data_IF_047356340421
#
_entry.id   IF_047356340421
#
_cell.length_a   1.000
_cell.length_b   1.000
_cell.length_c   1.000
_cell.angle_alpha   90.00
_cell.angle_beta   90.00
_cell.angle_gamma   90.00
#
_symmetry.space_group_name_H-M   'P 1'
#
loop_
_entity.id
_entity.type
_entity.pdbx_description
1 polymer ?
#
# COMPACT_ATOMS: atom_id res chain seq x y z
N UNK A 1 16.87 0.25 -0.19
CA UNK A 1 16.67 1.64 0.24
C UNK A 1 14.97 1.31 0.91
N UNK A 2 15.17 0.67 2.10
CA UNK A 2 13.79 -0.22 3.20
C UNK A 2 13.07 1.53 3.16
N UNK A 3 11.91 1.82 2.98
CA UNK A 3 10.98 2.74 2.98
C UNK A 3 9.93 2.22 3.32
N UNK A 4 10.35 1.81 4.72
CA UNK A 4 9.07 1.49 5.24
C UNK A 4 8.34 2.71 5.89
N UNK A 5 6.46 2.93 5.45
CA UNK A 5 5.29 4.39 5.87
C UNK A 5 5.81 4.37 7.08
N UNK A 6 6.03 3.81 8.14
CA UNK A 6 6.31 4.04 9.51
C UNK A 6 7.17 5.12 9.74
N UNK A 7 8.44 4.60 9.16
CA UNK A 7 9.60 5.56 9.11
C UNK A 7 10.37 6.76 8.29
N UNK A 8 8.79 7.30 7.50
CA UNK A 8 8.75 8.37 6.46
C UNK A 8 8.60 9.44 7.24
N UNK A 9 9.75 10.16 7.87
CA UNK A 9 9.92 11.66 8.05
C UNK A 9 9.43 12.98 7.72
N UNK A 10 9.09 12.69 6.27
CA UNK A 10 8.72 13.75 5.42
C UNK A 10 7.27 12.99 4.65
N UNK A 11 6.60 14.20 4.28
CA UNK A 11 5.10 13.61 4.01
C UNK A 11 5.46 14.49 2.48
N UNK A 12 5.30 13.69 1.46
CA UNK A 12 5.59 14.34 -0.18
C UNK A 12 4.34 14.02 -0.73
N UNK A 13 3.72 14.98 -1.71
CA UNK A 13 2.63 15.19 -2.89
C UNK A 13 1.15 15.11 -1.83
N UNK A 14 1.05 14.72 -0.57
CA UNK A 14 -0.37 14.33 -0.02
C UNK A 14 -0.80 15.56 1.01
N UNK A 15 -0.10 16.80 1.04
CA UNK A 15 -0.38 17.82 1.76
C UNK A 15 -1.51 18.40 1.89
N UNK A 16 -2.14 17.95 0.27
CA UNK A 16 -4.04 18.80 0.53
C UNK A 16 -4.70 17.58 1.49
N UNK A 17 -4.09 16.46 1.12
CA UNK A 17 -4.92 15.52 2.25
C UNK A 17 -4.72 15.70 3.31
N UNK A 18 -3.92 15.73 3.90
CA UNK A 18 -3.15 15.58 5.21
C UNK A 18 -3.76 17.32 5.99
N UNK A 19 -3.88 17.82 5.20
CA UNK A 19 -4.43 19.20 5.89
C UNK A 19 -6.20 19.72 5.77
N UNK A 20 -6.73 18.97 5.25
CA UNK A 20 -8.01 18.22 5.08
C UNK A 20 -8.59 17.71 6.35
N UNK A 21 -7.27 16.43 6.76
CA UNK A 21 -7.82 15.49 7.71
C UNK A 21 -7.58 15.91 8.87
N UNK A 22 -6.48 17.18 9.12
CA UNK A 22 -6.04 18.02 9.90
C UNK A 22 -7.66 19.11 10.51
N UNK A 23 -7.45 19.60 9.55
CA UNK A 23 -8.86 20.55 9.47
C UNK A 23 -10.25 20.03 10.13
N UNK A 24 -10.58 18.81 9.74
CA UNK A 24 -11.94 18.18 10.41
C UNK A 24 -11.25 17.55 11.80
N UNK A 25 -10.01 16.66 12.50
CA UNK A 25 -9.53 16.63 13.34
C UNK A 25 -9.76 18.10 14.52
N UNK A 26 -9.07 19.18 13.80
CA UNK A 26 -9.05 20.42 14.61
C UNK A 26 -10.53 20.95 15.17
N UNK A 27 -11.32 20.92 14.14
CA UNK A 27 -13.06 21.40 14.07
C UNK A 27 -13.72 19.86 14.71
N UNK A 28 -12.66 19.28 15.46
CA UNK A 28 -13.73 18.04 15.82
C UNK A 28 -14.80 17.26 15.15
N UNK A 29 -14.55 17.19 13.66
CA UNK A 29 -15.08 16.84 13.24
C UNK A 29 -14.91 15.32 12.61
N UNK A 30 -13.68 14.91 12.44
CA UNK A 30 -12.82 14.18 12.06
C UNK A 30 -13.86 12.76 12.22
N UNK A 31 -14.79 12.14 11.12
CA UNK A 31 -14.86 10.57 11.37
C UNK A 31 -13.68 9.55 12.69
N UNK A 32 -14.43 9.04 13.06
CA UNK A 32 -13.65 7.76 13.68
C UNK A 32 -13.59 6.74 13.17
N UNK A 33 -13.94 6.33 11.73
CA UNK A 33 -14.11 5.24 10.85
C UNK A 33 -13.50 5.84 9.43
N UNK A 34 -12.58 5.91 8.99
CA UNK A 34 -12.22 6.29 8.37
C UNK A 34 -11.32 5.22 7.03
N UNK A 35 -11.80 5.34 5.37
CA UNK A 35 -11.47 4.39 4.99
C UNK A 35 -10.23 5.41 3.74
N UNK A 36 -9.20 5.53 4.06
CA UNK A 36 -7.97 5.88 2.35
C UNK A 36 -7.91 5.11 1.93
N UNK A 37 -9.05 4.93 0.43
CA UNK A 37 -8.43 4.42 -0.90
C UNK A 37 -7.64 5.19 -1.63
N UNK A 38 -7.39 3.90 -2.42
CA UNK A 38 -6.38 4.56 -3.45
C UNK A 38 -5.53 3.75 -4.57
N UNK A 39 -4.55 3.82 -5.31
CA UNK A 39 -3.75 2.95 -5.90
C UNK A 39 -2.73 2.49 -4.66
N UNK A 40 -2.18 1.44 -4.88
CA UNK A 40 -1.05 0.81 -4.06
C UNK A 40 0.23 1.95 -4.52
N UNK A 41 0.92 2.06 -3.17
CA UNK A 41 2.23 2.67 -3.54
C UNK A 41 1.91 4.33 -3.34
N UNK A 42 0.97 4.74 -3.74
CA UNK A 42 0.74 6.20 -3.11
C UNK A 42 1.06 6.80 -1.85
N UNK A 43 1.40 6.50 -0.88
CA UNK A 43 1.91 6.99 0.12
C UNK A 43 0.78 6.89 1.13
N UNK A 44 -0.64 6.35 1.07
CA UNK A 44 -1.84 6.36 1.96
C UNK A 44 -1.35 5.77 3.85
N UNK A 45 -0.79 5.24 3.59
CA UNK A 45 -0.41 4.16 4.64
C UNK A 45 1.01 5.38 5.34
N UNK A 46 1.71 6.01 5.05
CA UNK A 46 2.19 7.34 5.23
C UNK A 46 1.24 8.47 5.57
N UNK A 47 0.69 8.48 5.07
CA UNK A 47 -0.63 9.59 5.29
C UNK A 47 -1.16 9.63 6.66
N UNK A 48 -1.39 8.38 6.80
CA UNK A 48 -2.13 7.74 8.12
C UNK A 48 -1.16 7.53 9.10
N UNK A 49 0.80 7.65 9.19
CA UNK A 49 1.46 7.58 9.80
C UNK A 49 1.58 9.21 10.47
N UNK A 50 1.41 10.22 9.56
CA UNK A 50 1.76 11.52 9.93
C UNK A 50 0.48 12.03 10.54
N UNK A 51 -0.63 11.58 10.09
CA UNK A 51 -1.50 12.01 10.99
C UNK A 51 -1.84 11.48 12.59
N UNK A 52 -1.69 10.25 12.29
CA UNK A 52 -1.74 9.72 13.68
C UNK A 52 -0.69 10.13 14.93
N UNK A 53 1.03 11.04 14.04
CA UNK A 53 1.86 11.47 15.03
C UNK A 53 1.16 13.04 14.99
N UNK A 54 0.99 13.85 14.32
CA UNK A 54 0.55 14.71 14.67
C UNK A 54 -0.48 15.14 15.75
N UNK A 55 -1.79 14.03 15.95
CA UNK A 55 -2.43 13.82 16.79
C UNK A 55 -1.77 13.63 18.72
N UNK A 56 -1.30 12.59 18.29
CA UNK A 56 -0.13 12.11 19.32
C UNK A 56 0.53 13.05 19.92
N UNK A 57 1.29 13.50 19.15
CA UNK A 57 2.67 14.82 19.66
C UNK A 57 2.41 15.82 20.04
N UNK A 58 0.59 16.24 19.88
CA UNK A 58 0.44 17.66 20.21
C UNK A 58 1.05 18.22 21.22
N UNK A 59 1.24 17.47 22.45
CA UNK A 59 1.39 18.24 23.66
C UNK A 59 2.99 17.48 24.12
N UNK A 60 3.84 17.27 22.59
CA UNK A 60 5.25 16.62 23.23
C UNK A 60 6.45 17.83 23.01
N UNK A 61 7.44 17.70 23.75
CA UNK A 61 8.67 18.69 23.43
C UNK A 61 9.07 18.63 21.64
N UNK A 62 9.13 17.24 20.99
CA UNK A 62 9.01 17.70 19.83
C UNK A 62 7.65 17.02 18.82
N UNK A 63 6.67 18.49 18.52
CA UNK A 63 5.63 17.99 17.78
C UNK A 63 5.74 17.84 16.82
N UNK A 64 4.83 17.73 15.38
CA UNK A 64 4.65 17.71 14.27
C UNK A 64 4.77 18.88 14.18
N UNK A 65 6.08 18.84 13.10
CA UNK A 65 5.35 20.42 11.78
C UNK A 65 4.64 20.37 10.85
N UNK A 66 3.68 21.07 11.30
CA UNK A 66 2.39 21.21 9.89
C UNK A 66 3.16 22.20 8.62
N UNK A 67 3.90 23.09 8.92
CA UNK A 67 4.33 23.75 7.96
C UNK A 67 5.50 23.03 7.00
N UNK A 68 6.22 22.19 7.35
CA UNK A 68 6.97 21.50 6.36
C UNK A 68 6.62 19.65 6.23
N UNK A 69 5.35 19.36 6.91
CA UNK A 69 4.74 18.15 6.85
C UNK A 69 5.79 17.30 7.18
N UNK A 70 6.25 17.22 8.57
CA UNK A 70 8.05 17.16 9.12
C UNK A 70 7.41 15.91 10.40
N UNK A 71 7.94 14.64 10.41
CA UNK A 71 7.97 14.59 11.75
C UNK A 71 9.46 14.67 12.35
N UNK A 72 9.63 14.64 13.48
CA UNK A 72 10.96 14.88 14.02
C UNK A 72 11.48 13.70 14.80
N UNK A 73 12.23 13.00 14.17
CA UNK A 73 13.06 11.82 15.13
C UNK A 73 13.04 11.67 16.36
N UNK A 74 13.37 13.25 17.31
CA UNK A 74 12.98 12.89 18.62
C UNK A 74 11.73 12.91 19.85
N UNK A 75 10.87 13.06 18.39
CA UNK A 75 9.52 12.50 19.06
C UNK A 75 9.11 11.73 19.87
N UNK A 76 8.59 11.39 20.73
CA UNK A 76 8.07 10.33 21.29
C UNK A 76 7.46 9.53 21.16
N UNK A 77 6.33 9.94 20.50
CA UNK A 77 5.39 9.29 19.70
C UNK A 77 5.48 8.29 18.64
N UNK A 78 6.23 9.18 18.05
CA UNK A 78 6.80 8.37 16.88
C UNK A 78 8.17 7.56 17.40
N UNK A 79 9.01 7.36 18.12
CA UNK A 79 9.76 6.60 18.86
C UNK A 79 9.02 5.14 19.01
N UNK A 80 7.71 5.69 20.02
CA UNK A 80 7.55 4.54 20.80
C UNK A 80 6.30 3.71 19.45
N UNK A 81 5.83 4.23 18.46
CA UNK A 81 5.09 3.89 16.90
C UNK A 81 6.04 3.12 16.53
N UNK A 82 7.31 3.51 15.92
CA UNK A 82 8.48 2.58 15.42
C UNK A 82 8.97 1.47 16.20
N UNK A 83 8.73 1.44 17.48
CA UNK A 83 8.90 -0.12 18.51
C UNK A 83 7.70 -0.39 18.24
N UNK A 84 6.53 -0.55 17.83
CA UNK A 84 5.66 -1.01 18.08
C UNK A 84 4.78 -1.20 19.76
N UNK A 85 5.33 -0.34 20.66
CA UNK A 85 5.23 -0.35 22.13
C UNK A 85 4.44 1.14 22.20
N UNK A 86 3.73 1.68 21.37
CA UNK A 86 3.01 3.11 21.52
C UNK A 86 1.65 2.21 21.99
N UNK A 87 1.09 2.75 23.47
CA UNK A 87 -0.04 2.31 24.08
C UNK A 87 -1.78 3.04 23.39
N UNK A 88 -1.29 3.82 22.61
CA UNK A 88 -1.99 5.07 22.00
C UNK A 88 -2.77 4.33 20.26
N UNK A 89 -1.60 3.48 19.78
CA UNK A 89 -1.95 3.05 18.34
C UNK A 89 -1.12 1.35 18.03
N UNK A 90 -2.24 0.79 17.54
CA UNK A 90 -2.09 -0.55 16.87
C UNK A 90 -1.96 -0.25 15.31
N UNK A 91 -1.09 -1.37 14.79
CA UNK A 91 -1.29 -1.45 13.59
C UNK A 91 -1.73 -2.86 13.16
N UNK A 92 -2.47 -3.23 12.17
CA UNK A 92 -3.05 -4.85 11.68
C UNK A 92 -2.47 -4.95 10.25
N UNK A 93 -1.04 -5.79 10.26
CA UNK A 93 -0.90 -5.95 8.38
C UNK A 93 -0.99 -7.58 8.64
N UNK A 94 -1.01 -8.04 6.75
CA UNK A 94 -0.73 -8.82 6.67
C UNK A 94 0.52 -9.69 6.94
N UNK A 95 0.41 -10.33 8.03
CA UNK A 95 1.61 -10.74 8.39
C UNK A 95 3.18 -11.65 7.30
N UNK A 96 4.33 -12.09 7.63
CA UNK A 96 5.27 -12.11 6.75
C UNK A 96 5.05 -13.57 6.11
N UNK A 97 4.60 -13.85 6.93
CA UNK A 97 4.02 -15.98 6.53
C UNK A 97 2.69 -15.80 6.39
N UNK A 98 2.35 -14.93 6.10
CA UNK A 98 0.35 -15.43 6.03
C UNK A 98 0.03 -14.50 4.42
N UNK A 99 -0.42 -15.28 4.26
CA UNK A 99 -1.28 -14.66 3.21
C UNK A 99 -2.54 -13.59 2.43
N UNK A 100 -3.61 -13.39 4.36
CA UNK A 100 -4.44 -13.23 4.59
C UNK A 100 -3.97 -12.16 6.23
N UNK A 101 -4.91 -11.25 7.04
CA UNK A 101 -5.06 -11.01 8.16
C UNK A 101 -6.02 -11.91 8.60
N UNK A 102 -5.64 -12.63 9.83
CA UNK A 102 -6.45 -14.05 10.63
C UNK A 102 -7.25 -13.22 11.62
N UNK A 103 -8.30 -13.76 11.69
CA UNK A 103 -9.03 -13.30 13.02
C UNK A 103 -8.89 -13.32 14.72
N UNK A 104 -7.18 -14.11 14.35
CA UNK A 104 -6.76 -13.78 16.17
C UNK A 104 -6.31 -12.37 16.25
N UNK A 105 -5.63 -11.77 14.72
CA UNK A 105 -5.14 -10.60 15.08
C UNK A 105 -6.52 -9.10 15.19
N UNK A 106 -7.44 -9.64 14.97
CA UNK A 106 -8.63 -9.01 14.84
C UNK A 106 -9.03 -8.78 16.53
N UNK A 107 -9.36 -10.36 17.16
CA UNK A 107 -10.02 -10.22 18.67
C UNK A 107 -8.60 -10.27 19.10
N UNK A 108 -7.11 -10.28 19.40
CA UNK A 108 -6.31 -9.51 19.80
C UNK A 108 -6.62 -7.90 20.12
N UNK A 109 -6.65 -7.63 19.12
CA UNK A 109 -6.95 -6.24 18.43
C UNK A 109 -8.06 -5.83 19.78
N UNK A 110 -9.47 -6.28 18.94
CA UNK A 110 -10.47 -6.06 20.37
C UNK A 110 -10.37 -6.09 21.64
N UNK A 111 -10.03 -7.20 21.77
CA UNK A 111 -9.45 -7.38 23.64
C UNK A 111 -8.19 -6.41 23.92
N UNK A 112 -7.51 -5.98 23.29
CA UNK A 112 -6.80 -4.59 23.87
C UNK A 112 -7.46 -3.13 23.84
N UNK A 113 -8.31 -3.40 22.82
CA UNK A 113 -9.03 -1.91 22.88
C UNK A 113 -10.07 -2.04 23.81
N UNK A 114 -10.43 -2.99 24.26
CA UNK A 114 -11.52 -2.93 25.69
C UNK A 114 -10.71 -2.77 26.84
N UNK A 115 -9.63 -2.95 27.19
CA UNK A 115 -8.78 -2.28 28.12
C UNK A 115 -9.01 -1.01 28.81
N UNK A 116 -9.44 -0.17 29.28
CA UNK A 116 -8.78 1.11 29.99
C UNK A 116 -7.80 1.83 29.12
N UNK A 117 -8.30 2.87 28.95
CA UNK A 117 -6.68 3.70 28.16
C UNK A 117 -6.17 4.33 29.17
N UNK A 118 -4.42 4.43 29.25
CA UNK A 118 -3.74 4.64 29.95
C UNK A 118 -3.42 5.94 30.36
N UNK A 119 -3.99 6.88 29.14
CA UNK A 119 -3.94 8.44 29.06
C UNK A 119 -5.33 8.74 28.82
N UNK A 120 -5.22 9.96 28.78
CA UNK A 120 -6.65 11.05 27.94
C UNK A 120 -6.74 11.39 26.31
N UNK A 121 -5.33 10.59 25.75
CA UNK A 121 -4.93 10.81 24.16
C UNK A 121 -6.03 9.64 23.57
N UNK A 122 -6.59 10.10 22.52
CA UNK A 122 -6.69 9.27 21.42
C UNK A 122 -6.41 7.74 21.11
N UNK A 123 -6.63 6.46 21.17
CA UNK A 123 -6.10 5.71 20.32
C UNK A 123 -6.53 5.29 18.58
N UNK A 124 -5.38 4.80 18.20
CA UNK A 124 -5.16 4.87 16.73
C UNK A 124 -5.50 3.29 16.43
N UNK A 125 -6.30 2.79 15.37
CA UNK A 125 -6.19 1.57 14.64
C UNK A 125 -5.65 1.60 13.52
N UNK A 126 -4.52 1.20 12.57
CA UNK A 126 -4.12 1.48 11.11
C UNK A 126 -4.34 -0.44 11.10
N UNK A 127 -5.13 -0.23 10.01
CA UNK A 127 -5.07 -1.72 9.20
C UNK A 127 -5.71 -1.32 8.19
N UNK A 128 -3.54 -2.16 7.45
CA UNK A 128 -3.39 -1.75 6.47
C UNK A 128 -3.75 -2.92 5.41
N UNK A 129 -3.76 -2.71 4.31
CA UNK A 129 -4.26 -4.20 2.65
C UNK A 129 -5.60 -4.72 3.39
N UNK A 130 -6.60 -3.84 3.80
CA UNK A 130 -7.50 -4.35 4.23
C UNK A 130 -8.52 -5.57 3.54
N UNK A 131 -8.12 -5.23 1.97
CA UNK A 131 -8.77 -6.18 0.98
C UNK A 131 -8.30 -7.98 1.53
N UNK A 132 -7.32 -8.23 2.19
CA UNK A 132 -7.04 -9.27 3.06
C UNK A 132 -6.93 -9.94 4.42
N UNK A 133 -8.27 -9.16 4.69
CA UNK A 133 -9.34 -9.80 5.67
C UNK A 133 -9.75 -10.68 5.17
N UNK A 134 -9.78 -12.27 6.10
CA UNK A 134 -10.67 -12.68 5.78
C UNK A 134 -11.95 -12.87 5.93
N UNK A 135 -13.11 -13.33 5.68
CA UNK A 135 -14.37 -13.59 6.07
C UNK A 135 -14.95 -13.69 7.46
N UNK A 136 -14.22 -14.01 8.39
CA UNK A 136 -14.32 -14.26 9.75
C UNK A 136 -13.54 -12.75 10.54
N UNK A 137 -12.51 -12.43 9.50
CA UNK A 137 -12.07 -11.36 10.43
C UNK A 137 -12.75 -9.93 10.01
N UNK A 138 -13.63 -9.92 9.25
CA UNK A 138 -14.38 -8.49 8.50
C UNK A 138 -15.61 -8.63 9.55
N UNK A 139 -15.97 -10.18 9.75
CA UNK A 139 -17.07 -9.85 10.80
C UNK A 139 -17.28 -9.51 11.96
N UNK A 140 -15.75 -10.06 12.69
CA UNK A 140 -15.49 -9.67 13.90
C UNK A 140 -15.28 -8.02 13.75
N UNK A 141 -14.74 -7.71 13.20
CA UNK A 141 -14.38 -6.01 13.12
C UNK A 141 -15.85 -5.34 12.58
N UNK A 142 -16.46 -5.81 12.04
CA UNK A 142 -18.08 -4.80 11.60
C UNK A 142 -18.91 -4.96 13.26
N UNK A 143 -19.02 -5.80 13.68
CA UNK A 143 -19.01 -5.74 15.40
C UNK A 143 -18.48 -4.63 15.84
N UNK A 144 -17.52 -4.57 15.99
CA UNK A 144 -16.67 -3.63 16.92
C UNK A 144 -17.19 -1.87 16.29
N UNK A 145 -16.91 -2.32 14.73
CA UNK A 145 -17.06 -1.35 14.14
C UNK A 145 -18.39 -0.20 14.13
N UNK A 146 -19.77 -0.87 14.66
CA UNK A 146 -21.13 -0.58 14.69
C UNK A 146 -20.61 -0.15 16.62
N UNK A 147 -19.90 -0.30 17.80
CA UNK A 147 -20.16 0.31 18.61
C UNK A 147 -19.56 1.59 18.27
N UNK A 148 -19.90 2.06 18.99
CA UNK A 148 -20.01 3.69 19.69
C UNK A 148 -18.68 3.69 20.75
N UNK A 149 -17.93 4.80 19.79
CA UNK A 149 -16.20 4.46 20.29
C UNK A 149 -15.89 6.17 20.11
N UNK A 150 -15.92 6.72 21.13
CA UNK A 150 -15.82 8.54 20.94
C UNK A 150 -14.53 8.38 20.70
N UNK A 151 -13.35 7.90 21.15
CA UNK A 151 -12.21 8.22 21.36
C UNK A 151 -11.05 6.74 21.13
N UNK A 152 -11.70 6.29 19.88
CA UNK A 152 -11.09 4.98 18.83
C UNK A 152 -11.26 5.31 17.56
N UNK A 153 -9.83 5.73 17.04
CA UNK A 153 -10.09 6.06 15.27
C UNK A 153 -9.50 5.10 14.59
N UNK A 154 -10.61 4.92 13.71
CA UNK A 154 -9.61 3.49 12.48
C UNK A 154 -9.76 4.30 11.47
N UNK A 155 -8.47 4.05 10.89
CA UNK A 155 -7.33 4.40 9.43
C UNK A 155 -7.31 2.82 8.59
N UNK A 156 -8.38 2.69 7.91
CA UNK A 156 -8.45 1.49 7.28
C UNK A 156 -7.49 2.10 5.60
N UNK A 157 -6.52 1.12 5.51
CA UNK A 157 -6.15 1.11 3.93
C UNK A 157 -6.36 0.31 3.27
N UNK A 158 -6.87 0.69 1.83
CA UNK A 158 -7.60 0.05 0.48
C UNK A 158 -7.00 0.15 -0.64
N UNK A 159 -6.59 -0.82 -1.32
CA UNK A 159 -5.60 -0.23 -2.58
C UNK A 159 -6.48 -0.87 -4.21
N UNK A 160 -7.73 -0.17 -3.85
CA UNK A 160 -8.63 -0.44 -5.12
C UNK A 160 -8.92 -1.84 -5.54
N UNK A 161 -8.95 -2.78 -4.61
CA UNK A 161 -9.12 -3.99 -4.76
C UNK A 161 -10.81 -4.00 -4.50
N UNK A 162 -11.15 -5.36 -4.42
CA UNK A 162 -12.59 -5.71 -4.54
C UNK A 162 -12.71 -5.80 -2.29
N UNK A 163 -13.35 -5.47 -1.96
CA UNK A 163 -13.90 -5.25 -0.47
C UNK A 163 -15.55 -4.97 -0.36
N UNK A 164 -15.57 -5.54 0.87
CA UNK A 164 -17.47 -5.72 1.14
C UNK A 164 -18.04 -4.21 1.03
N UNK A 165 -19.00 -4.49 0.76
CA UNK A 165 -19.77 -3.17 0.57
C UNK A 165 -20.40 -2.71 1.69
N UNK A 166 -20.59 -4.02 3.00
CA UNK A 166 -20.79 -4.21 4.32
C UNK A 166 -19.39 -2.79 5.54
N UNK A 167 -18.14 -3.63 4.91
CA UNK A 167 -17.41 -2.55 5.72
C UNK A 167 -17.14 -0.81 4.71
N UNK A 168 -17.70 -1.06 3.64
CA UNK A 168 -17.31 0.37 3.35
C UNK A 168 -18.71 1.46 3.22
N UNK A 169 -19.58 0.60 3.72
CA UNK A 169 -20.66 1.33 4.24
C UNK A 169 -20.87 2.04 5.88
N UNK A 170 -19.30 1.55 6.33
CA UNK A 170 -19.15 2.17 7.57
C UNK A 170 -18.04 2.99 7.96
N UNK A 171 -17.33 3.42 6.92
CA UNK A 171 -16.60 3.72 6.86
C UNK A 171 -16.68 5.14 6.01
N UNK A 172 -16.15 6.44 6.28
CA UNK A 172 -16.09 7.46 5.80
C UNK A 172 -14.56 7.20 4.64
N UNK A 173 -15.29 7.41 3.40
CA UNK A 173 -14.46 7.11 2.05
C UNK A 173 -13.03 8.47 1.76
N UNK A 174 -12.33 8.58 1.98
CA UNK A 174 -11.49 9.67 1.41
C UNK A 174 -10.51 8.83 0.25
N UNK A 175 -11.01 9.10 -1.21
CA UNK A 175 -10.20 9.10 -2.03
C UNK A 175 -8.76 9.82 -2.09
N UNK A 176 -7.86 8.74 -2.00
CA UNK A 176 -6.36 9.36 -2.27
C UNK A 176 -5.76 9.67 -3.81
N UNK A 177 -5.09 10.36 -4.21
CA UNK A 177 -4.94 10.24 -5.59
C UNK A 177 -3.54 11.12 -5.59
N UNK A 178 -2.60 10.57 -6.54
CA UNK A 178 -1.36 11.41 -6.77
C UNK A 178 -1.50 11.33 -8.58
N UNK A 179 -1.44 12.56 -9.68
CA UNK A 179 -1.25 12.73 -10.55
C UNK A 179 -0.10 12.32 -11.21
N UNK A 180 0.15 12.31 -12.34
CA UNK A 180 1.79 11.59 -12.90
C UNK A 180 2.70 12.38 -12.54
N UNK A 181 2.36 13.68 -12.46
CA UNK A 181 3.26 14.93 -12.48
C UNK A 181 3.66 14.67 -10.74
N UNK A 182 2.56 14.70 -9.87
CA UNK A 182 3.05 14.60 -8.40
C UNK A 182 3.80 13.04 -8.13
N UNK A 183 3.51 12.42 -8.76
CA UNK A 183 4.38 11.32 -8.60
C UNK A 183 5.87 11.02 -8.81
N UNK A 184 5.58 11.83 -10.12
CA UNK A 184 7.21 12.06 -10.71
C UNK A 184 8.08 12.92 -9.15
N UNK A 185 7.22 14.00 -9.32
CA UNK A 185 8.22 14.94 -7.96
C UNK A 185 8.31 14.47 -6.83
N UNK A 186 7.14 13.18 -6.25
CA UNK A 186 7.59 12.59 -4.63
C UNK A 186 8.48 11.61 -5.25
N UNK A 187 8.88 10.62 -6.37
CA UNK A 187 10.21 10.27 -6.61
C UNK A 187 11.08 10.62 -6.11
N UNK A 188 11.42 12.02 -7.53
CA UNK A 188 12.51 12.66 -7.31
C UNK A 188 12.58 13.05 -5.93
N UNK A 189 12.02 14.22 -4.83
CA UNK A 189 12.10 14.30 -3.59
C UNK A 189 12.88 13.34 -2.53
N UNK A 190 11.81 11.77 -2.62
CA UNK A 190 12.76 10.63 -2.03
C UNK A 190 13.87 9.90 -2.62
N UNK A 191 14.29 10.09 -3.64
CA UNK A 191 15.97 9.75 -3.83
C UNK A 191 16.53 10.68 -4.38
N UNK A 192 16.38 12.23 -3.80
CA UNK A 192 17.28 13.11 -3.75
C UNK A 192 17.95 13.21 -5.46
N UNK A 193 17.53 12.63 -6.57
CA UNK A 193 18.13 12.53 -7.98
C UNK A 193 17.06 12.21 -9.24
N UNK A 194 16.69 13.05 -9.95
CA UNK A 194 16.53 12.20 -11.34
C UNK A 194 16.60 11.60 -11.67
N UNK A 195 16.24 10.12 -11.41
CA UNK A 195 16.13 9.14 -11.74
C UNK A 195 15.30 8.70 -12.68
N UNK A 196 14.18 9.22 -12.76
CA UNK A 196 13.32 8.48 -14.01
C UNK A 196 14.29 8.43 -15.33
N UNK A 197 14.96 9.75 -15.48
CA UNK A 197 15.83 9.52 -17.10
C UNK A 197 16.30 8.20 -17.08
N UNK A 198 16.28 6.99 -15.95
CA UNK A 198 16.95 5.95 -15.69
C UNK A 198 16.58 4.78 -16.37
N UNK A 199 15.24 4.84 -16.43
CA UNK A 199 13.85 3.99 -16.32
C UNK A 199 13.26 4.41 -17.92
N UNK A 200 13.22 3.25 -18.80
CA UNK A 200 12.46 2.94 -19.78
C UNK A 200 10.79 3.60 -19.68
N UNK A 201 10.86 4.61 -20.64
CA UNK A 201 9.34 4.93 -20.67
C UNK A 201 8.03 4.04 -20.12
N UNK A 202 7.91 2.70 -21.43
CA UNK A 202 7.29 1.75 -20.82
C UNK A 202 7.26 1.56 -19.59
N UNK A 203 7.97 1.06 -19.01
CA UNK A 203 8.15 0.68 -17.44
C UNK A 203 7.63 1.66 -16.67
N UNK A 204 8.21 2.64 -16.25
CA UNK A 204 7.05 4.00 -15.74
C UNK A 204 5.46 4.36 -16.19
N UNK A 205 5.12 3.81 -17.47
CA UNK A 205 4.22 4.29 -18.01
C UNK A 205 2.81 2.95 -17.00
N UNK A 206 3.31 2.05 -16.99
CA UNK A 206 3.02 0.84 -15.74
C UNK A 206 2.87 0.98 -14.50
N UNK A 207 4.02 1.52 -14.02
CA UNK A 207 4.39 1.62 -12.71
C UNK A 207 3.97 2.79 -11.96
N UNK A 208 3.10 3.58 -12.19
CA UNK A 208 2.71 5.12 -11.81
C UNK A 208 2.57 5.58 -10.59
N UNK A 209 2.96 4.59 -9.54
CA UNK A 209 3.23 5.26 -8.29
C UNK A 209 4.11 5.36 -7.50
N UNK A 210 4.46 6.09 -6.85
CA UNK A 210 5.94 6.41 -6.27
C UNK A 210 6.11 5.28 -5.52
N UNK A 211 5.53 4.24 -4.89
CA UNK A 211 5.61 3.06 -4.10
C UNK A 211 6.48 1.58 -4.90
N UNK A 212 5.10 1.87 -5.84
CA UNK A 212 5.38 0.62 -7.32
C UNK A 212 7.14 0.95 -7.58
N UNK A 213 7.45 2.16 -7.95
CA UNK A 213 8.51 2.66 -8.91
C UNK A 213 10.23 2.41 -7.89
N UNK A 214 9.67 2.70 -6.39
CA UNK A 214 10.48 2.39 -5.53
C UNK A 214 10.71 1.05 -5.47
N UNK A 215 9.84 0.08 -5.59
CA UNK A 215 9.68 -1.40 -5.57
C UNK A 215 10.78 -2.14 -6.69
N UNK A 216 10.46 -1.39 -7.81
CA UNK A 216 10.98 -1.55 -9.24
C UNK A 216 12.61 -1.18 -9.09
N UNK A 217 12.94 -0.19 -8.57
CA UNK A 217 14.31 0.23 -8.54
C UNK A 217 14.96 -0.63 -7.67
N UNK A 218 14.32 -0.77 -6.12
CA UNK A 218 15.13 -1.71 -5.40
C UNK A 218 15.29 -3.22 -5.87
N UNK A 219 13.98 -3.40 -6.40
CA UNK A 219 14.50 -5.16 -7.58
C UNK A 219 15.55 -5.21 -8.49
N UNK A 220 15.70 -3.98 -8.81
CA UNK A 220 17.03 -3.91 -10.31
C UNK A 220 18.26 -3.86 -9.60
N UNK A 221 18.17 -3.38 -8.36
CA UNK A 221 19.62 -2.89 -7.57
C UNK A 221 19.65 -4.18 -7.20
N UNK A 222 19.03 -5.03 -6.70
CA UNK A 222 19.46 -6.61 -5.68
C UNK A 222 19.55 -7.62 -6.99
N UNK A 223 19.54 -7.32 -8.30
CA UNK A 223 19.60 -8.32 -9.55
C UNK A 223 20.57 -7.81 -10.48
N UNK A 224 21.18 -6.88 -10.23
CA UNK A 224 21.89 -6.08 -10.89
C UNK A 224 21.26 -5.93 -12.84
N UNK A 225 20.36 -5.48 -12.86
CA UNK A 225 19.23 -4.98 -13.95
C UNK A 225 19.41 -3.57 -13.90
N UNK A 226 19.76 -3.14 -15.60
CA UNK A 226 19.43 -1.96 -15.74
C UNK A 226 18.61 -1.71 -16.53
N UNK A 227 17.88 -0.58 -15.81
CA UNK A 227 16.27 -0.64 -16.69
C UNK A 227 16.08 0.72 -17.55
N UNK A 228 17.21 1.28 -18.17
CA UNK A 228 17.47 2.34 -18.81
C UNK A 228 16.82 2.09 -20.21
N UNK A 229 17.66 0.59 -21.29
CA UNK A 229 17.30 0.70 -22.33
C UNK A 229 16.29 -0.82 -22.31
N UNK A 230 15.76 -1.36 -21.02
CA UNK A 230 14.88 -2.39 -20.94
C UNK A 230 13.45 -2.36 -21.29
N UNK A 231 12.75 -2.79 -22.18
CA UNK A 231 11.30 -2.59 -22.79
C UNK A 231 10.78 -3.66 -21.79
N UNK A 232 9.39 -3.24 -21.64
CA UNK A 232 8.19 -4.37 -20.88
C UNK A 232 8.79 -6.12 -21.79
N UNK A 233 8.78 -5.73 -22.61
CA UNK A 233 8.47 -7.47 -23.18
C UNK A 233 10.37 -7.99 -22.91
N UNK A 234 11.46 -7.48 -22.70
CA UNK A 234 12.37 -8.47 -22.44
C UNK A 234 12.66 -8.20 -20.82
N UNK A 235 12.10 -7.33 -20.07
CA UNK A 235 12.08 -7.22 -18.33
C UNK A 235 11.28 -8.76 -18.25
N UNK A 236 10.03 -8.60 -18.79
CA UNK A 236 9.30 -10.19 -18.89
C UNK A 236 9.86 -11.39 -18.90
N UNK A 237 11.18 -11.58 -19.85
CA UNK A 237 11.63 -12.35 -20.50
C UNK A 237 12.98 -12.90 -19.28
N UNK A 238 13.34 -11.39 -18.37
CA UNK A 238 14.63 -11.88 -17.65
C UNK A 238 14.12 -12.11 -16.55
N UNK A 239 12.86 -11.96 -16.15
CA UNK A 239 12.02 -12.34 -15.00
C UNK A 239 11.73 -14.07 -15.25
N UNK A 240 10.97 -14.57 -16.19
CA UNK A 240 10.60 -15.47 -16.21
C UNK A 240 11.63 -16.81 -16.44
N UNK A 241 12.58 -16.55 -17.45
CA UNK A 241 13.97 -17.57 -17.51
C UNK A 241 15.05 -17.07 -16.74
N UNK A 242 15.56 -16.21 -15.65
CA UNK A 242 15.53 -16.35 -14.66
C UNK A 242 15.40 -16.67 -13.28
N UNK A 243 13.84 -17.56 -13.60
CA UNK A 243 13.23 -17.75 -12.57
C UNK A 243 13.15 -16.30 -11.43
N UNK A 244 12.96 -15.71 -11.53
CA UNK A 244 12.93 -14.69 -10.22
C UNK A 244 11.86 -14.53 -9.42
N UNK A 245 10.95 -14.60 -10.38
CA UNK A 245 9.50 -14.71 -9.76
C UNK A 245 9.31 -16.18 -8.47
N UNK A 246 9.97 -16.82 -8.53
CA UNK A 246 10.12 -17.73 -7.64
C UNK A 246 11.02 -17.55 -6.13
N UNK A 247 12.01 -16.73 -6.75
CA UNK A 247 12.67 -16.08 -5.41
C UNK A 247 12.14 -15.70 -4.24
N UNK A 248 11.01 -14.65 -4.53
CA UNK A 248 10.40 -13.87 -3.66
C UNK A 248 9.01 -13.92 -3.80
N UNK A 249 7.88 -13.24 -3.05
CA UNK A 249 6.64 -13.12 -3.13
C UNK A 249 6.66 -11.86 -4.19
N UNK A 250 8.11 -10.64 -3.68
CA UNK A 250 7.57 -9.19 -4.75
C UNK A 250 7.78 -9.66 -6.05
N UNK A 251 8.72 -10.62 -6.62
CA UNK A 251 9.23 -10.72 -8.09
C UNK A 251 8.19 -11.38 -8.66
N UNK A 252 7.19 -12.38 -8.14
CA UNK A 252 6.00 -13.46 -8.49
C UNK A 252 4.88 -11.99 -8.67
N UNK A 253 4.80 -11.05 -7.68
CA UNK A 253 3.42 -9.79 -7.94
C UNK A 253 4.16 -8.92 -8.51
N UNK A 254 5.42 -8.90 -9.03
CA UNK A 254 5.80 -7.85 -10.05
C UNK A 254 5.62 -8.78 -11.82
N UNK A 255 5.60 -9.84 -11.44
CA UNK A 255 5.61 -10.49 -13.11
C UNK A 255 4.14 -10.67 -13.40
N UNK A 256 3.31 -11.10 -12.22
CA UNK A 256 1.77 -10.69 -13.11
C UNK A 256 1.59 -9.11 -13.32
N UNK A 257 1.89 -8.69 -12.36
CA UNK A 257 1.51 -6.76 -12.30
C UNK A 257 1.71 -6.89 -14.25
N UNK A 258 3.06 -7.13 -14.42
CA UNK A 258 4.12 -6.91 -15.71
C UNK A 258 2.88 -7.46 -17.00
N UNK A 259 2.50 -8.50 -16.54
CA UNK A 259 1.44 -9.36 -17.52
C UNK A 259 0.69 -9.08 -17.85
N UNK A 260 -0.05 -8.66 -17.03
CA UNK A 260 -1.73 -7.63 -17.00
C UNK A 260 -1.26 -6.61 -17.93
N UNK A 261 -0.33 -6.03 -17.44
CA UNK A 261 0.17 -4.45 -18.36
C UNK A 261 0.84 -4.87 -19.85
N UNK A 262 1.35 -5.86 -20.27
CA UNK A 262 1.79 -6.10 -21.75
C UNK A 262 0.58 -6.44 -22.49
N UNK A 263 -0.46 -7.13 -21.70
CA UNK A 263 -1.38 -7.28 -22.16
C UNK A 263 -2.64 -6.11 -22.82
N UNK A 264 -2.65 -5.00 -21.59
CA UNK A 264 -3.46 -3.90 -21.80
C UNK A 264 -2.93 -3.19 -23.11
N UNK A 265 -1.52 -3.35 -23.63
CA UNK A 265 -1.06 -2.68 -24.57
C UNK A 265 -1.79 -2.40 -25.69
N UNK A 266 -2.29 -1.61 -26.31
CA UNK A 266 -2.69 -1.09 -27.98
C UNK A 266 -2.35 -2.18 -29.20
N UNK A 267 -1.07 -2.55 -28.74
CA UNK A 267 -0.49 -3.16 -30.00
C UNK A 267 -0.43 -4.75 -30.28
N UNK A 268 -1.58 -5.21 -28.68
CA UNK A 268 -1.88 -6.53 -28.61
C UNK A 268 -3.19 -6.73 -28.88
N UNK A 269 -4.10 -5.90 -29.40
CA UNK A 269 -5.21 -5.64 -30.15
C UNK A 269 -5.87 -6.54 -31.17
N UNK A 270 -4.64 -7.22 -31.91
CA UNK A 270 -4.71 -8.21 -33.20
C UNK A 270 -5.59 -9.26 -32.90
N UNK A 271 -5.13 -9.79 -31.07
CA UNK A 271 -5.76 -10.76 -31.01
C UNK A 271 -6.66 -10.86 -29.36
N UNK A 272 -7.77 -10.50 -29.69
CA UNK A 272 -8.23 -10.26 -28.57
C UNK A 272 -9.13 -11.77 -27.85
N UNK A 273 -8.36 -13.11 -28.23
CA UNK A 273 -8.73 -14.04 -27.88
C UNK A 273 -7.57 -14.14 -27.30
N UNK A 274 -6.94 -14.02 -26.87
CA UNK A 274 -5.45 -14.14 -26.36
C UNK A 274 -5.09 -13.69 -24.99
N UNK A 275 -5.81 -12.27 -25.14
CA UNK A 275 -5.87 -11.26 -23.63
C UNK A 275 -6.82 -11.65 -23.10
N UNK A 276 -8.10 -12.14 -23.39
CA UNK A 276 -9.16 -12.73 -23.28
C UNK A 276 -8.70 -13.81 -21.79
N UNK A 277 -7.98 -14.76 -22.70
CA UNK A 277 -7.28 -16.20 -22.05
C UNK A 277 -6.46 -15.93 -21.16
N UNK A 278 -5.55 -15.39 -21.00
CA UNK A 278 -4.71 -14.75 -20.18
C UNK A 278 -4.87 -14.28 -19.12
N UNK A 279 -6.17 -13.24 -19.06
CA UNK A 279 -6.55 -12.10 -18.15
C UNK A 279 -7.61 -13.84 -17.15
N UNK A 280 -7.99 -14.30 -17.53
CA UNK A 280 -9.14 -15.26 -17.47
C UNK A 280 -8.57 -16.32 -16.34
N UNK A 281 -7.38 -17.15 -17.09
CA UNK A 281 -5.98 -17.87 -16.38
C UNK A 281 -5.13 -17.10 -15.29
N UNK A 282 -5.20 -15.80 -15.59
CA UNK A 282 -4.50 -15.22 -14.62
C UNK A 282 -5.74 -15.15 -12.84
N UNK A 283 -6.76 -14.64 -13.63
CA UNK A 283 -7.83 -14.48 -12.31
C UNK A 283 -8.63 -16.00 -11.53
N UNK A 284 -8.13 -17.11 -12.71
CA UNK A 284 -8.82 -18.62 -11.78
C UNK A 284 -7.30 -18.84 -10.92
N UNK A 285 -6.27 -18.45 -11.61
CA UNK A 285 -4.89 -18.71 -10.58
C UNK A 285 -4.95 -18.06 -9.41
N UNK A 286 -5.20 -16.48 -9.47
CA UNK A 286 -5.10 -15.69 -8.12
C UNK A 286 -6.12 -16.22 -7.21
N UNK A 287 -7.72 -16.58 -8.05
CA UNK A 287 -9.00 -17.25 -6.79
C UNK A 287 -9.13 -18.35 -6.46
N UNK A 288 -8.51 -19.09 -6.97
CA UNK A 288 -8.26 -20.99 -6.98
C UNK A 288 -7.10 -21.37 -6.26
N UNK A 289 -5.95 -21.12 -6.21
CA UNK A 289 -4.44 -20.57 -5.86
C UNK A 289 -3.97 -22.25 -6.82
N UNK A 290 -4.20 -21.84 -8.41
CA UNK A 290 -3.87 -23.00 -8.63
C UNK A 290 -1.97 -22.63 -9.13
N UNK A 291 -1.87 -23.49 -9.57
CA UNK A 291 0.20 -23.28 -9.79
C UNK A 291 0.01 -22.50 -11.23
N UNK A 292 1.08 -21.55 -11.10
CA UNK A 292 1.36 -20.69 -11.67
C UNK A 292 2.52 -20.77 -12.66
N UNK A 293 3.22 -21.49 -12.64
CA UNK A 293 4.44 -22.04 -13.34
C UNK A 293 3.79 -22.57 -14.60
N UNK A 294 2.75 -22.98 -14.89
CA UNK A 294 1.97 -23.37 -16.31
C UNK A 294 1.81 -22.19 -17.11
N UNK A 295 1.18 -21.26 -16.13
CA UNK A 295 0.56 -20.45 -16.91
C UNK A 295 1.86 -19.12 -17.24
N UNK A 296 2.75 -19.02 -16.62
CA UNK A 296 4.21 -18.25 -17.04
C UNK A 296 5.01 -18.94 -18.08
N UNK A 297 5.12 -20.08 -18.21
CA UNK A 297 5.49 -20.73 -19.11
C UNK A 297 4.83 -21.17 -20.39
N UNK A 298 3.29 -20.60 -20.36
CA UNK A 298 2.50 -20.85 -21.25
C UNK A 298 2.49 -19.13 -22.08
N UNK A 299 2.83 -18.73 -21.50
CA UNK A 299 2.47 -16.78 -21.64
C UNK A 299 4.04 -17.02 -22.32
N UNK A 300 5.06 -17.39 -21.80
CA UNK A 300 6.73 -17.26 -22.38
C UNK A 300 6.56 -17.49 -23.62
N UNK A 301 5.97 -18.56 -24.09
CA UNK A 301 6.11 -19.74 -25.07
C UNK A 301 5.00 -18.88 -26.74
N UNK A 302 3.92 -18.18 -25.89
CA UNK A 302 3.52 -17.84 -26.54
C UNK A 302 2.72 -16.36 -27.02
N UNK A 303 3.36 -15.96 -26.28
CA UNK A 303 3.35 -14.32 -26.32
C UNK A 303 4.82 -13.69 -26.32
N UNK A 304 6.01 -14.00 -25.29
CA UNK A 304 7.41 -13.57 -25.81
C UNK A 304 8.29 -14.21 -26.59
N UNK A 305 7.96 -15.37 -27.07
CA UNK A 305 9.32 -15.50 -28.52
C UNK A 305 8.11 -15.72 -29.61
N UNK A 306 7.16 -15.28 -30.03
CA UNK A 306 6.27 -14.54 -30.78
C UNK A 306 7.49 -13.17 -31.35
#
# INVERSE_FOLDING_TARGET
>A
MNLKSASQLTLYGLNDHFNELVSLYKKKKLPNKILLSGNKGIGKCTLAYHLINFILSNDEEFPYDEKNFTINENNKSFKLTINNVNPNFNLIDVASDKKFIDISQIRNLILNLNKSSLNKKPRFVLIDNIEYLNKNSINSLLKFLEEPNDNIYFLLIHNNKRILSTLKSRCLNFKIHLTNSQSAEVLNCILKKKILNNINNELIDYYFTPGKILELINFSNDYEIELENLTLKNFLRILIEKNYYKKNIFGKALLFDLIESFLQKKEFHIQSNLFEYFITKINDVKKFNLDDEIIINEFHEKVLNE
#
